data_IF_757234452860
#
_entry.id   IF_757234452860
#
_cell.length_a   1.000
_cell.length_b   1.000
_cell.length_c   1.000
_cell.angle_alpha   90.00
_cell.angle_beta   90.00
_cell.angle_gamma   90.00
#
_symmetry.space_group_name_H-M   'P 1'
#
loop_
_entity.id
_entity.type
_entity.pdbx_description
1 polymer ?
#
# COMPACT_ATOMS: atom_id res chain seq x y z
N UNK A 1 -3.94 -27.80 -7.96
CA UNK A 1 -3.67 -26.94 -6.96
C UNK A 1 -2.54 -25.91 -7.05
N UNK A 2 -2.52 -24.78 -8.18
CA UNK A 2 -1.87 -23.99 -8.58
C UNK A 2 -1.56 -23.28 -7.45
N UNK A 3 -0.71 -23.33 -6.61
CA UNK A 3 -0.11 -22.01 -5.54
C UNK A 3 1.12 -22.31 -6.07
N UNK A 4 2.05 -20.99 -5.93
CA UNK A 4 3.48 -20.65 -6.09
C UNK A 4 4.19 -21.17 -5.12
N UNK A 5 5.95 -21.71 -5.35
CA UNK A 5 6.57 -22.23 -5.30
C UNK A 5 7.24 -21.48 -4.00
N UNK A 6 6.79 -21.65 -2.58
CA UNK A 6 7.75 -21.15 -1.00
C UNK A 6 9.14 -21.34 -1.33
N UNK A 7 9.71 -20.47 -1.20
CA UNK A 7 11.49 -20.74 -1.14
C UNK A 7 11.95 -18.98 -1.47
N UNK A 8 12.81 -19.80 -0.52
CA UNK A 8 14.33 -18.27 -0.42
C UNK A 8 14.61 -18.04 -1.73
N UNK A 9 14.54 -17.11 -2.41
CA UNK A 9 15.31 -16.63 -3.77
C UNK A 9 16.34 -15.65 -2.71
N UNK A 10 17.89 -15.86 -2.98
CA UNK A 10 18.93 -15.37 -2.35
C UNK A 10 18.95 -13.83 -3.42
N UNK A 11 19.04 -13.93 -5.02
CA UNK A 11 19.44 -12.74 -5.48
C UNK A 11 18.28 -11.72 -5.37
N UNK A 12 17.21 -12.16 -5.33
CA UNK A 12 16.44 -10.88 -4.88
C UNK A 12 16.37 -10.37 -3.88
N UNK A 13 16.60 -10.96 -2.79
CA UNK A 13 16.85 -10.29 -1.19
C UNK A 13 17.32 -8.82 -1.50
N UNK A 14 18.32 -8.59 -1.79
CA UNK A 14 19.18 -6.79 -1.79
C UNK A 14 17.86 -6.24 -2.61
N UNK A 15 17.66 -6.37 -3.96
CA UNK A 15 16.60 -5.29 -4.17
C UNK A 15 15.07 -5.28 -3.38
N UNK A 16 14.99 -6.45 -3.02
CA UNK A 16 13.67 -6.20 -2.23
C UNK A 16 14.33 -5.46 -1.09
N UNK A 17 15.12 -5.54 -0.56
CA UNK A 17 15.82 -4.56 1.03
C UNK A 17 15.81 -3.37 0.76
N UNK A 18 16.23 -3.18 -0.76
CA UNK A 18 16.19 -1.57 -1.15
C UNK A 18 15.00 -0.88 -1.52
N UNK A 19 14.02 -2.03 -1.62
CA UNK A 19 12.80 -1.42 -2.40
C UNK A 19 11.86 -1.07 -0.72
N UNK A 20 12.38 -1.92 -0.02
CA UNK A 20 11.38 -1.54 1.58
C UNK A 20 12.39 -0.30 2.17
N UNK A 21 13.49 -0.15 2.09
CA UNK A 21 14.07 1.41 2.50
C UNK A 21 13.75 2.24 2.00
N UNK A 22 13.62 2.56 0.72
CA UNK A 22 12.58 3.66 -0.39
C UNK A 22 11.35 4.03 0.23
N UNK A 23 10.12 2.50 0.43
CA UNK A 23 9.09 3.11 0.81
C UNK A 23 9.06 3.14 2.04
N UNK A 24 10.25 3.25 3.21
CA UNK A 24 9.71 3.12 4.61
C UNK A 24 10.41 4.70 4.77
N UNK A 25 11.12 5.49 3.38
CA UNK A 25 11.31 6.75 3.59
C UNK A 25 10.30 7.78 2.82
N UNK A 26 9.67 6.93 1.52
CA UNK A 26 8.42 7.65 1.70
C UNK A 26 7.35 7.71 2.69
N UNK A 27 6.67 6.61 3.59
CA UNK A 27 6.04 6.37 4.35
C UNK A 27 6.29 7.32 5.66
N UNK A 28 7.53 7.86 5.94
CA UNK A 28 8.19 8.78 6.62
C UNK A 28 7.69 10.48 6.27
N UNK A 29 7.34 10.47 5.31
CA UNK A 29 7.03 12.13 4.51
C UNK A 29 5.43 12.28 5.00
N UNK A 30 5.74 12.74 6.49
CA UNK A 30 4.32 13.44 7.18
C UNK A 30 3.89 14.65 6.40
N UNK A 31 4.22 14.98 5.32
CA UNK A 31 4.28 16.26 5.05
C UNK A 31 2.64 16.66 4.91
N UNK A 32 1.71 16.33 4.48
CA UNK A 32 0.65 16.29 4.06
C UNK A 32 -0.91 16.15 5.40
N UNK A 33 -0.63 16.08 6.54
CA UNK A 33 -1.57 16.11 7.42
C UNK A 33 -1.46 16.63 8.26
N UNK A 34 -1.71 17.74 8.13
CA UNK A 34 -1.00 18.93 9.13
C UNK A 34 -1.01 18.63 10.66
N UNK A 35 -0.47 17.41 10.63
CA UNK A 35 -0.28 17.59 12.16
C UNK A 35 1.10 17.40 13.09
N UNK A 36 2.17 17.81 14.29
CA UNK A 36 2.96 17.86 14.86
C UNK A 36 4.33 16.83 13.72
N UNK A 37 4.53 17.33 12.97
CA UNK A 37 5.69 16.29 12.57
C UNK A 37 7.28 16.22 13.28
N UNK A 38 7.11 17.01 14.82
CA UNK A 38 8.35 16.76 15.24
C UNK A 38 7.65 16.20 16.82
N UNK A 39 7.99 15.45 17.38
CA UNK A 39 7.76 14.99 18.99
C UNK A 39 7.61 13.29 18.78
N UNK A 40 7.47 12.63 20.01
CA UNK A 40 7.38 11.52 20.30
C UNK A 40 6.46 10.70 20.02
N UNK A 41 4.83 11.41 19.64
CA UNK A 41 3.79 11.17 18.90
C UNK A 41 3.75 11.19 17.55
N UNK A 42 4.37 12.04 16.59
CA UNK A 42 5.09 11.63 15.11
C UNK A 42 5.89 10.90 14.92
N UNK A 43 6.79 10.53 16.11
CA UNK A 43 7.83 9.10 16.00
C UNK A 43 6.89 8.01 15.96
N UNK A 44 5.81 7.98 17.04
CA UNK A 44 4.87 6.27 17.25
C UNK A 44 4.30 6.69 16.78
N UNK A 45 4.02 7.42 15.64
CA UNK A 45 3.11 7.44 14.23
C UNK A 45 3.88 7.04 12.91
N UNK A 46 4.30 6.92 13.21
CA UNK A 46 5.93 6.55 11.97
C UNK A 46 6.13 5.57 11.75
N UNK A 47 7.02 5.31 13.19
CA UNK A 47 7.41 3.55 13.44
C UNK A 47 5.87 2.49 13.54
N UNK A 48 4.54 3.09 13.98
CA UNK A 48 3.50 2.53 13.74
C UNK A 48 2.67 2.47 12.00
N UNK A 49 3.01 3.10 11.10
CA UNK A 49 3.19 3.42 9.69
C UNK A 49 4.19 2.09 9.14
N UNK A 50 5.19 2.26 9.67
CA UNK A 50 6.24 1.69 9.09
C UNK A 50 5.85 -0.33 9.66
N UNK A 51 5.59 -0.14 10.81
CA UNK A 51 4.99 -1.77 11.48
C UNK A 51 4.20 -2.52 10.59
N UNK A 52 3.22 -1.40 10.32
CA UNK A 52 1.88 -1.63 9.32
C UNK A 52 2.51 -2.24 8.22
N UNK A 53 2.75 -1.43 7.28
CA UNK A 53 3.57 -1.61 5.80
C UNK A 53 4.31 -2.93 5.97
N UNK A 54 5.13 -2.94 6.80
CA UNK A 54 6.02 -4.29 6.79
C UNK A 54 5.19 -5.78 7.26
N UNK A 55 4.15 -5.81 8.58
CA UNK A 55 3.66 -6.92 8.50
C UNK A 55 2.69 -7.24 7.19
N UNK A 56 1.78 -6.27 7.05
CA UNK A 56 1.16 -6.44 5.41
C UNK A 56 1.31 -6.20 4.51
N UNK A 57 2.80 -6.29 4.38
CA UNK A 57 3.44 -6.86 3.01
C UNK A 57 3.83 -8.20 3.35
N UNK A 58 4.36 -8.71 4.23
CA UNK A 58 4.46 -10.11 4.88
C UNK A 58 3.18 -10.45 4.61
N UNK A 59 2.30 -10.53 5.47
CA UNK A 59 0.80 -11.19 4.61
C UNK A 59 0.43 -11.29 3.42
N UNK A 60 0.70 -10.12 2.77
CA UNK A 60 0.34 -10.61 0.77
C UNK A 60 1.13 -11.33 0.59
N UNK A 61 2.38 -11.30 0.82
CA UNK A 61 3.40 -12.34 0.09
C UNK A 61 2.98 -13.81 0.41
N UNK A 62 2.42 -13.68 1.27
CA UNK A 62 1.61 -15.57 1.87
C UNK A 62 0.27 -15.67 1.12
N UNK A 63 -0.39 -14.66 0.72
CA UNK A 63 -1.49 -14.37 -0.04
C UNK A 63 -1.36 -14.39 -1.37
N UNK A 64 0.08 -14.69 -1.93
CA UNK A 64 0.34 -14.67 -3.14
C UNK A 64 0.55 -13.23 -4.05
N UNK A 65 0.39 -12.19 -3.04
CA UNK A 65 0.22 -10.64 -3.93
C UNK A 65 1.91 -10.48 -3.58
N UNK A 66 2.27 -9.10 -4.53
CA UNK A 66 3.55 -8.68 -4.41
C UNK A 66 3.74 -7.63 -3.51
N UNK A 67 4.65 -7.24 -2.26
CA UNK A 67 4.76 -6.39 -1.63
C UNK A 67 4.01 -5.20 -1.84
N UNK A 68 2.98 -4.50 -0.52
CA UNK A 68 2.67 -3.19 -0.75
C UNK A 68 3.07 -2.05 0.02
N UNK A 69 2.54 -0.89 -0.46
CA UNK A 69 3.40 0.11 0.39
C UNK A 69 2.29 1.19 0.46
N UNK A 70 1.92 2.34 1.40
CA UNK A 70 1.66 3.37 1.59
C UNK A 70 1.36 4.28 0.42
N UNK A 71 -0.17 4.14 -0.06
CA UNK A 71 -0.23 5.08 -1.44
C UNK A 71 -0.28 6.70 -1.25
N UNK A 72 1.17 7.18 -1.60
CA UNK A 72 0.79 8.97 -1.61
C UNK A 72 -0.08 9.36 -2.52
N UNK A 73 -0.45 9.05 -3.16
CA UNK A 73 -2.22 9.66 -3.89
C UNK A 73 -3.12 9.83 -2.82
N UNK A 74 -3.56 9.19 -1.99
CA UNK A 74 -4.40 9.17 -0.59
C UNK A 74 -4.35 10.70 -0.11
N UNK A 75 -2.77 11.40 -0.11
CA UNK A 75 -3.00 12.79 0.34
C UNK A 75 -3.74 13.61 -0.36
N UNK A 76 -3.53 13.65 -1.57
CA UNK A 76 -4.09 14.29 -3.07
C UNK A 76 -5.89 14.49 -2.56
N UNK A 77 -6.03 13.44 -2.23
CA UNK A 77 -7.97 13.34 -1.89
C UNK A 77 -7.86 13.89 -0.84
N UNK A 78 -7.33 13.75 0.30
CA UNK A 78 -7.53 14.48 1.36
C UNK A 78 -7.08 15.95 1.68
N UNK A 79 -5.97 16.10 0.63
CA UNK A 79 -6.05 17.53 0.66
C UNK A 79 -6.88 18.46 0.12
N UNK A 80 -7.85 18.01 -0.90
CA UNK A 80 -8.85 18.88 -1.61
C UNK A 80 -10.31 18.22 -1.16
N UNK A 81 -10.37 17.08 -0.16
CA UNK A 81 -11.67 17.03 0.37
C UNK A 81 -11.75 17.59 1.97
N UNK A 82 -10.45 18.01 2.12
CA UNK A 82 -10.29 18.45 3.24
C UNK A 82 -10.82 17.40 4.52
N UNK A 83 -11.05 16.00 4.26
CA UNK A 83 -11.46 14.94 5.46
C UNK A 83 -10.31 13.88 5.39
N UNK A 84 -9.82 14.37 6.55
CA UNK A 84 -8.87 12.93 7.08
C UNK A 84 -9.37 11.77 8.17
N UNK A 85 -10.80 11.62 7.66
CA UNK A 85 -11.28 10.33 8.67
C UNK A 85 -11.03 8.90 8.79
N UNK A 86 -10.83 8.38 9.68
CA UNK A 86 -10.68 6.88 9.74
C UNK A 86 -11.75 6.33 8.73
N UNK A 87 -13.03 6.55 9.20
CA UNK A 87 -14.04 6.29 8.66
C UNK A 87 -14.33 6.14 7.30
N UNK A 88 -13.57 7.15 6.86
CA UNK A 88 -13.72 7.08 5.25
C UNK A 88 -12.52 6.17 4.46
N UNK A 89 -11.60 5.72 5.01
CA UNK A 89 -10.41 4.46 4.96
C UNK A 89 -10.99 3.13 5.03
N UNK A 90 -12.36 3.06 6.24
CA UNK A 90 -12.76 1.68 6.17
C UNK A 90 -13.46 1.24 5.26
N UNK A 91 -14.26 2.70 5.37
CA UNK A 91 -15.43 2.20 3.30
C UNK A 91 -14.38 1.98 2.57
N UNK A 92 -13.37 2.70 2.12
CA UNK A 92 -12.69 2.11 0.87
C UNK A 92 -12.69 0.68 0.74
N UNK A 93 -11.86 0.38 2.61
CA UNK A 93 -11.25 -0.93 2.39
C UNK A 93 -12.68 -2.19 1.79
N UNK A 94 -13.76 -1.64 2.54
CA UNK A 94 -14.72 -2.52 2.45
C UNK A 94 -15.32 -2.23 0.46
N UNK A 95 -14.84 -1.27 -0.23
CA UNK A 95 -15.26 -1.30 -1.37
C UNK A 95 -14.39 -1.85 -2.34
N UNK A 96 -13.05 -1.81 -2.27
CA UNK A 96 -12.07 -2.79 -2.52
C UNK A 96 -11.95 -4.27 -2.40
N UNK A 97 -12.28 -4.49 -1.40
CA UNK A 97 -13.04 -6.36 -0.91
C UNK A 97 -14.34 -6.71 -1.88
N UNK A 98 -15.24 -5.91 -2.04
CA UNK A 98 -16.56 -6.10 -2.61
C UNK A 98 -16.01 -6.25 -3.90
N UNK A 99 -15.31 -5.26 -4.90
CA UNK A 99 -14.94 -4.88 -5.89
C UNK A 99 -14.07 -6.54 -6.17
N UNK A 100 -13.16 -6.70 -5.44
CA UNK A 100 -12.47 -7.54 -5.51
C UNK A 100 -12.95 -9.40 -5.55
N UNK A 101 -13.94 -8.68 -5.01
CA UNK A 101 -15.03 -10.83 -4.61
C UNK A 101 -15.58 -10.36 -6.38
N UNK A 102 -15.75 -9.67 -7.06
CA UNK A 102 -16.13 -9.54 -8.56
C UNK A 102 -15.26 -9.84 -9.67
N UNK A 103 -14.85 -10.70 -10.46
CA UNK A 103 -14.51 -11.41 -11.15
C UNK A 103 -14.14 -10.96 -12.59
N UNK A 104 -15.90 -10.49 -12.71
CA UNK A 104 -15.97 -9.69 -14.20
C UNK A 104 -15.21 -7.86 -13.89
N UNK A 105 -14.96 -7.42 -12.85
CA UNK A 105 -14.36 -6.14 -13.01
C UNK A 105 -13.23 -6.73 -12.82
N UNK A 106 -12.50 -7.48 -12.40
CA UNK A 106 -10.74 -8.13 -13.06
C UNK A 106 -10.41 -8.23 -14.32
N UNK A 107 -11.41 -9.15 -14.83
CA UNK A 107 -11.94 -9.44 -16.25
C UNK A 107 -11.88 -7.83 -17.65
N UNK A 108 -12.55 -7.17 -16.81
CA UNK A 108 -12.88 -6.11 -17.63
C UNK A 108 -11.33 -4.88 -17.58
N UNK A 109 -10.78 -5.13 -16.43
CA UNK A 109 -9.69 -4.45 -16.66
C UNK A 109 -8.08 -4.88 -17.24
N UNK A 110 -8.12 -6.47 -17.35
CA UNK A 110 -7.36 -7.04 -18.36
C UNK A 110 -7.48 -6.46 -19.99
N UNK A 111 -8.61 -6.35 -20.26
CA UNK A 111 -9.04 -6.03 -21.42
C UNK A 111 -8.45 -4.43 -21.96
N UNK A 112 -8.09 -3.66 -21.07
CA UNK A 112 -7.91 -2.28 -21.79
C UNK A 112 -6.19 -2.63 -22.38
N UNK A 113 -6.58 -1.62 -23.46
CA UNK A 113 -4.84 -1.68 -24.19
C UNK A 113 -4.22 -1.07 -22.91
N UNK A 114 -3.09 -1.45 -23.40
CA UNK A 114 -1.81 -1.28 -22.43
C UNK A 114 -1.39 0.10 -22.72
N UNK A 115 -1.40 1.07 -23.87
CA UNK A 115 -1.59 2.27 -24.50
C UNK A 115 -2.72 3.53 -22.96
N UNK A 116 -3.60 2.48 -22.41
CA UNK A 116 -4.80 3.36 -21.65
C UNK A 116 -4.23 3.35 -20.08
N UNK A 117 -3.36 2.44 -19.57
CA UNK A 117 -2.96 1.50 -18.11
C UNK A 117 -1.65 2.37 -17.85
N UNK A 118 -1.05 3.22 -18.44
CA UNK A 118 0.40 3.51 -18.69
C UNK A 118 0.03 5.31 -18.18
N UNK A 119 -0.76 5.68 -18.28
CA UNK A 119 -0.80 7.05 -17.83
C UNK A 119 -1.27 7.63 -16.12
#
# INVERSE_FOLDING_TARGET
TTTFNIGFYPPAFIPLLLGFVITAVETASCDVSGLPIEGPDADSRIQGGLLADGVNSFLACLMTCPPNTTFSQNNGVIAITRCASRAAGIACCLWLILLGCFERLGAACKHLPCSCCAA
#
